data_IF_390756235662
#
_entry.id   IF_390756235662
#
_cell.length_a   1.000
_cell.length_b   1.000
_cell.length_c   1.000
_cell.angle_alpha   90.00
_cell.angle_beta   90.00
_cell.angle_gamma   90.00
#
_symmetry.space_group_name_H-M   'P 1'
#
loop_
_entity.id
_entity.type
_entity.pdbx_description
1 polymer ?
#
# COMPACT_ATOMS: atom_id res chain seq x y z
N UNK A 1 27.86 -19.20 -25.93
CA UNK A 1 28.36 -17.51 -26.79
C UNK A 1 27.22 -17.31 -26.15
N UNK A 2 28.23 -16.02 -25.92
CA UNK A 2 27.35 -14.81 -24.91
C UNK A 2 26.62 -13.58 -25.41
N UNK A 3 25.61 -13.29 -24.85
CA UNK A 3 25.47 -11.81 -25.34
C UNK A 3 23.76 -11.80 -26.27
N UNK A 4 23.10 -10.99 -25.56
CA UNK A 4 22.55 -9.95 -26.10
C UNK A 4 21.61 -9.73 -24.48
N UNK A 5 22.10 -8.60 -23.63
CA UNK A 5 21.08 -8.46 -22.53
C UNK A 5 21.25 -6.46 -23.54
N UNK A 6 20.02 -5.90 -24.02
CA UNK A 6 20.32 -5.01 -24.55
C UNK A 6 18.90 -4.21 -24.47
N UNK A 7 18.57 -3.51 -23.88
CA UNK A 7 17.97 -1.85 -23.57
C UNK A 7 16.93 -1.98 -22.44
N UNK A 8 16.69 -2.05 -21.40
CA UNK A 8 15.66 -1.23 -20.48
C UNK A 8 15.89 0.38 -20.55
N UNK A 9 15.18 0.88 -21.21
CA UNK A 9 14.90 2.33 -21.24
C UNK A 9 14.91 2.53 -20.00
N UNK A 10 15.39 3.63 -19.70
CA UNK A 10 15.92 4.61 -18.52
C UNK A 10 14.60 4.83 -18.19
N UNK A 11 13.40 4.84 -17.02
CA UNK A 11 13.19 5.62 -15.86
C UNK A 11 13.88 6.01 -14.97
N UNK A 12 14.71 7.54 -15.52
CA UNK A 12 15.40 8.15 -14.33
C UNK A 12 14.39 8.36 -13.12
N UNK A 13 14.87 8.07 -12.48
CA UNK A 13 15.05 7.98 -10.75
C UNK A 13 15.75 7.88 -9.72
N UNK A 14 16.03 9.18 -9.55
CA UNK A 14 17.56 9.72 -8.10
C UNK A 14 16.80 8.72 -7.07
N UNK A 15 17.56 7.23 -7.47
CA UNK A 15 17.31 6.31 -5.81
C UNK A 15 17.42 6.90 -5.02
N UNK A 16 16.34 7.06 -4.35
CA UNK A 16 16.61 7.68 -2.79
C UNK A 16 17.05 6.33 -1.61
N UNK A 17 17.65 7.06 -1.17
CA UNK A 17 17.94 5.87 0.28
C UNK A 17 16.52 5.11 0.36
N UNK A 18 15.78 5.99 0.67
CA UNK A 18 14.12 5.38 0.43
C UNK A 18 13.90 3.81 -0.10
N UNK A 19 14.57 3.61 -1.26
CA UNK A 19 14.34 2.90 -2.05
C UNK A 19 15.05 1.52 -1.28
N UNK A 20 16.30 1.42 -0.99
CA UNK A 20 16.91 0.44 -0.37
C UNK A 20 16.32 0.03 0.98
N UNK A 21 15.86 0.69 2.05
CA UNK A 21 15.03 0.58 2.89
C UNK A 21 13.52 -0.34 2.40
N UNK A 22 13.23 -0.08 1.14
CA UNK A 22 11.81 -0.51 0.25
C UNK A 22 12.26 -2.13 -0.21
N UNK A 23 13.66 -2.42 -0.31
CA UNK A 23 13.92 -3.58 -0.70
C UNK A 23 14.31 -4.48 0.38
N UNK A 24 14.84 -4.12 1.44
CA UNK A 24 15.22 -4.93 2.29
C UNK A 24 13.59 -5.52 3.31
N UNK A 25 12.80 -4.77 2.94
CA UNK A 25 11.29 -5.37 3.29
C UNK A 25 10.54 -5.88 2.28
N UNK A 26 10.85 -6.84 1.20
CA UNK A 26 9.94 -7.50 0.53
C UNK A 26 9.25 -8.02 1.23
N UNK A 27 6.98 -7.47 0.98
CA UNK A 27 6.28 -7.73 1.36
C UNK A 27 6.41 -9.29 2.23
N UNK A 28 5.84 -9.14 3.65
CA UNK A 28 5.54 -10.33 4.02
C UNK A 28 5.02 -11.11 3.74
N UNK A 29 3.58 -10.56 2.80
CA UNK A 29 2.97 -12.09 2.41
C UNK A 29 3.70 -12.20 0.57
N UNK A 30 4.75 -11.15 0.15
CA UNK A 30 4.91 -11.30 -1.10
C UNK A 30 5.93 -12.85 -0.93
N UNK A 31 7.07 -12.51 -0.02
CA UNK A 31 8.08 -13.53 0.07
C UNK A 31 7.21 -14.87 0.08
N UNK A 32 6.35 -15.42 0.92
CA UNK A 32 5.66 -16.11 1.33
C UNK A 32 4.78 -16.96 0.16
N UNK A 33 4.27 -16.33 -0.61
CA UNK A 33 3.67 -16.72 -2.21
C UNK A 33 4.39 -16.93 -2.69
N UNK A 34 5.89 -16.72 -3.06
CA UNK A 34 7.01 -16.73 -4.22
C UNK A 34 7.33 -18.23 -4.01
N UNK A 35 7.72 -18.05 -2.09
CA UNK A 35 7.78 -19.86 -1.56
C UNK A 35 6.70 -20.91 -1.65
N UNK A 36 5.49 -20.17 -2.26
CA UNK A 36 4.39 -20.96 -2.03
C UNK A 36 4.11 -21.31 -3.51
N UNK A 37 4.96 -21.01 -4.49
CA UNK A 37 4.67 -21.25 -5.95
C UNK A 37 5.65 -21.91 -6.32
N UNK A 38 5.10 -23.26 -7.00
CA UNK A 38 5.73 -24.36 -7.63
C UNK A 38 6.28 -24.31 -9.06
N UNK A 39 7.12 -24.78 -9.75
CA UNK A 39 6.70 -25.00 -11.51
C UNK A 39 5.97 -26.16 -11.77
N UNK A 40 5.38 -25.47 -12.53
CA UNK A 40 3.56 -26.51 -13.10
C UNK A 40 3.95 -27.48 -14.35
N UNK A 41 3.25 -28.13 -14.73
CA UNK A 41 3.56 -28.96 -15.63
C UNK A 41 2.65 -28.44 -16.72
N UNK A 42 1.63 -27.69 -16.38
CA UNK A 42 0.71 -27.02 -17.78
C UNK A 42 0.84 -25.40 -17.48
N UNK A 43 1.29 -25.37 -16.35
CA UNK A 43 1.44 -23.74 -16.81
C UNK A 43 3.38 -23.60 -16.11
N UNK A 44 3.67 -21.92 -15.58
CA UNK A 44 4.46 -22.19 -15.68
C UNK A 44 5.41 -22.09 -14.25
N UNK A 45 3.77 -22.01 -13.49
CA UNK A 45 3.64 -21.97 -11.84
C UNK A 45 2.46 -22.43 -11.71
N UNK A 46 2.60 -23.12 -10.53
CA UNK A 46 1.36 -23.67 -9.82
C UNK A 46 1.11 -23.04 -8.55
N UNK A 47 -0.11 -23.05 -7.84
CA UNK A 47 -0.11 -22.59 -6.23
C UNK A 47 -0.70 -24.03 -5.75
N UNK A 48 0.02 -24.50 -4.71
CA UNK A 48 -0.72 -25.65 -4.71
C UNK A 48 -1.78 -25.44 -3.51
N UNK A 49 -3.18 -26.38 -3.50
CA UNK A 49 -4.27 -26.23 -2.78
C UNK A 49 -3.87 -25.72 -1.32
N UNK A 50 -3.21 -27.17 -0.58
CA UNK A 50 -2.59 -26.91 0.39
C UNK A 50 -2.35 -25.59 1.54
N UNK A 51 -1.88 -25.30 0.52
CA UNK A 51 -0.79 -23.71 1.23
C UNK A 51 -1.93 -22.61 1.24
N UNK A 52 -2.58 -22.75 -0.09
CA UNK A 52 -3.95 -21.44 0.02
C UNK A 52 -4.39 -21.08 1.67
N UNK A 53 -4.50 -22.04 2.44
CA UNK A 53 -5.17 -21.58 4.09
C UNK A 53 -3.61 -21.01 4.64
N UNK A 54 -2.45 -21.55 4.29
CA UNK A 54 -1.17 -20.43 5.01
C UNK A 54 -1.07 -19.45 4.54
N UNK A 55 -1.90 -19.06 2.92
CA UNK A 55 -1.27 -17.72 2.06
C UNK A 55 -2.42 -16.81 3.25
N UNK A 56 -3.79 -17.48 3.56
CA UNK A 56 -4.48 -16.65 3.68
C UNK A 56 -4.65 -16.27 5.13
N UNK A 57 -4.46 -16.83 6.13
CA UNK A 57 -3.58 -16.64 7.66
C UNK A 57 -2.46 -15.30 7.28
N UNK A 58 -1.12 -15.43 6.43
CA UNK A 58 -0.80 -14.24 6.37
C UNK A 58 -1.55 -13.00 5.87
N UNK A 59 -2.08 -13.08 4.74
CA UNK A 59 -2.73 -11.99 4.18
C UNK A 59 -4.22 -11.24 5.42
N UNK A 60 -3.93 -12.04 6.14
CA UNK A 60 -5.18 -11.39 7.57
C UNK A 60 -4.52 -10.90 8.46
N UNK A 61 -3.37 -11.50 8.84
CA UNK A 61 -2.32 -10.63 9.60
C UNK A 61 -1.48 -9.43 8.93
N UNK A 62 -1.07 -9.55 7.96
CA UNK A 62 -1.04 -8.66 6.98
C UNK A 62 -1.81 -7.31 6.85
N UNK A 63 -2.89 -7.61 6.54
CA UNK A 63 -4.05 -6.63 6.49
C UNK A 63 -4.35 -6.06 7.74
N UNK A 64 -3.60 -6.33 9.11
CA UNK A 64 -3.74 -6.07 10.12
C UNK A 64 -2.70 -4.72 10.53
N UNK A 65 -1.86 -4.84 9.84
CA UNK A 65 -0.11 -4.06 10.02
C UNK A 65 -0.51 -2.70 9.32
N UNK A 66 0.49 -1.97 10.02
CA UNK A 66 0.49 -0.85 9.48
C UNK A 66 0.66 -0.42 7.81
N UNK A 67 1.59 -1.76 7.60
CA UNK A 67 1.49 -1.89 5.79
C UNK A 67 0.52 -1.90 5.06
N UNK A 68 -0.60 -2.34 5.67
CA UNK A 68 -2.09 -3.35 5.19
C UNK A 68 -2.03 -2.69 3.46
N UNK A 69 -2.36 -1.68 3.49
CA UNK A 69 -2.86 -0.89 2.02
C UNK A 69 -1.51 -1.31 1.10
N UNK A 70 -0.17 -1.34 0.87
CA UNK A 70 1.02 -1.69 0.25
C UNK A 70 0.86 -3.14 -0.16
N UNK A 71 1.16 -4.17 1.24
CA UNK A 71 0.96 -5.58 0.66
C UNK A 71 -0.48 -5.62 0.26
N UNK A 72 -1.76 -5.28 0.43
CA UNK A 72 -2.40 -5.80 -0.47
C UNK A 72 -2.38 -5.41 -2.06
N UNK A 73 -2.20 -4.35 -2.18
CA UNK A 73 -2.12 -3.52 -3.32
C UNK A 73 -0.56 -4.64 -4.22
N UNK A 74 0.49 -4.55 -3.60
CA UNK A 74 1.45 -5.57 -4.52
C UNK A 74 0.86 -7.35 -4.54
N UNK A 75 0.15 -7.82 -3.17
CA UNK A 75 -0.79 -8.79 -4.01
C UNK A 75 -1.75 -9.12 -4.92
N UNK A 76 -2.09 -8.01 -5.04
CA UNK A 76 -3.37 -7.51 -6.89
C UNK A 76 -2.53 -7.14 -7.53
N UNK A 77 -1.08 -6.95 -7.76
CA UNK A 77 0.41 -7.01 -8.63
C UNK A 77 0.58 -8.00 -8.88
N UNK A 78 0.81 -9.01 -7.83
CA UNK A 78 1.10 -10.36 -8.14
C UNK A 78 -0.08 -11.22 -8.77
N UNK A 79 -0.88 -11.06 -8.78
CA UNK A 79 -2.22 -11.25 -9.83
C UNK A 79 -2.27 -11.05 -10.74
N UNK A 80 -1.97 -9.69 -11.38
CA UNK A 80 -1.60 -9.16 -12.69
C UNK A 80 -0.65 -9.93 -13.50
N UNK A 81 0.39 -9.94 -12.42
CA UNK A 81 1.60 -10.49 -13.15
C UNK A 81 1.60 -12.14 -13.43
N UNK A 82 0.84 -13.05 -12.22
CA UNK A 82 0.71 -14.31 -12.67
C UNK A 82 -0.28 -14.49 -13.99
N UNK A 83 -1.22 -14.09 -14.12
CA UNK A 83 -2.37 -13.44 -15.57
C UNK A 83 -1.31 -13.60 -16.87
N UNK A 84 -0.65 -12.55 -16.48
CA UNK A 84 0.01 -12.13 -17.66
C UNK A 84 1.44 -12.42 -18.22
N UNK A 85 2.36 -11.82 -17.46
CA UNK A 85 3.39 -12.14 -17.34
C UNK A 85 4.30 -13.27 -16.98
N UNK A 86 3.57 -13.92 -16.10
CA UNK A 86 4.22 -15.21 -16.25
C UNK A 86 3.32 -16.44 -16.54
N UNK A 87 2.35 -16.00 -17.21
CA UNK A 87 1.50 -17.10 -18.50
C UNK A 87 1.02 -18.13 -17.20
N UNK A 88 0.74 -17.75 -15.70
CA UNK A 88 -0.01 -18.69 -14.87
C UNK A 88 -1.55 -18.20 -14.58
N UNK A 89 -2.60 -18.69 -15.35
CA UNK A 89 -3.91 -17.88 -15.06
C UNK A 89 -4.16 -18.89 -14.14
N UNK A 90 -4.23 -20.19 -13.78
CA UNK A 90 -4.99 -20.86 -13.02
C UNK A 90 -4.41 -20.74 -11.14
N UNK A 91 -2.60 -19.95 -11.35
CA UNK A 91 -2.49 -19.54 -10.15
C UNK A 91 -2.85 -18.18 -10.19
N UNK A 92 -2.83 -17.53 -10.90
CA UNK A 92 -4.20 -15.78 -10.41
C UNK A 92 -5.15 -16.36 -9.81
N UNK A 93 -6.22 -17.22 -10.40
CA UNK A 93 -7.27 -17.42 -9.88
C UNK A 93 -7.60 -18.13 -8.73
N UNK A 94 -6.43 -18.73 -8.05
CA UNK A 94 -6.03 -19.20 -6.67
C UNK A 94 -5.79 -18.06 -5.53
N UNK A 95 -4.58 -17.36 -6.18
CA UNK A 95 -4.49 -16.33 -5.34
C UNK A 95 -5.71 -15.38 -5.58
N UNK A 96 -6.68 -14.92 -6.21
CA UNK A 96 -7.68 -13.75 -6.10
C UNK A 96 -8.78 -14.61 -5.16
N UNK A 97 -8.78 -15.85 -5.08
CA UNK A 97 -10.14 -16.64 -4.21
C UNK A 97 -9.10 -16.62 -2.80
N UNK A 98 -7.80 -17.13 -2.82
CA UNK A 98 -7.06 -16.11 -1.14
C UNK A 98 -7.35 -14.51 -0.93
N UNK A 99 -7.36 -13.74 -1.83
CA UNK A 99 -7.43 -12.14 -1.72
C UNK A 99 -9.16 -12.09 -1.54
N UNK A 100 -9.85 -12.91 -1.83
CA UNK A 100 -11.46 -12.71 -1.53
C UNK A 100 -11.90 -12.97 -0.38
N UNK A 101 -10.88 -14.03 0.08
CA UNK A 101 -11.67 -14.68 1.86
C UNK A 101 -11.17 -13.87 2.31
N UNK A 102 -10.30 -12.95 2.02
CA UNK A 102 -10.00 -12.29 3.39
C UNK A 102 -11.16 -10.56 3.60
N UNK A 103 -11.48 -10.15 4.68
CA UNK A 103 -12.97 -9.05 4.00
C UNK A 103 -11.71 -7.67 4.14
N UNK A 104 -10.72 -7.41 5.40
CA UNK A 104 -10.05 -6.69 4.70
C UNK A 104 -9.39 -5.98 3.72
N UNK A 105 -9.04 -7.05 2.82
CA UNK A 105 -9.10 -7.01 1.56
C UNK A 105 -10.25 -6.16 0.74
N UNK A 106 -11.64 -6.86 0.85
CA UNK A 106 -12.77 -6.32 0.26
C UNK A 106 -12.89 -4.52 0.83
N UNK A 107 -12.78 -4.75 2.31
CA UNK A 107 -12.84 -3.10 2.80
C UNK A 107 -11.82 -1.94 1.79
N UNK A 108 -10.11 -2.76 1.75
CA UNK A 108 -9.80 -1.86 0.99
C UNK A 108 -10.42 -1.30 -0.03
N UNK A 109 -10.07 -2.39 -1.09
CA UNK A 109 -11.26 -2.16 -2.67
C UNK A 109 -12.17 -1.47 -2.62
N UNK A 110 -13.08 -1.41 -1.73
CA UNK A 110 -14.55 -0.44 -1.70
C UNK A 110 -13.58 0.76 -1.01
N UNK A 111 -12.57 1.13 -0.15
CA UNK A 111 -12.19 2.52 0.30
C UNK A 111 -11.68 2.83 -1.07
N UNK A 112 -10.56 2.44 -1.76
CA UNK A 112 -10.30 3.29 -3.26
C UNK A 112 -10.84 3.53 -4.36
N UNK A 113 -12.13 2.28 -4.47
CA UNK A 113 -13.26 2.94 -5.32
C UNK A 113 -14.00 3.85 -4.72
N UNK A 114 -14.46 3.93 -3.32
CA UNK A 114 -15.05 5.59 -3.39
C UNK A 114 -13.71 6.71 -3.62
N UNK A 115 -12.58 6.71 -3.39
CA UNK A 115 -11.68 8.20 -3.51
C UNK A 115 -11.75 8.00 -5.16
N UNK A 116 -11.78 7.34 -5.64
CA UNK A 116 -11.97 7.58 -7.19
C UNK A 116 -12.69 8.02 -7.69
N UNK A 117 -14.07 7.71 -7.42
CA UNK A 117 -15.87 8.10 -7.27
C UNK A 117 -15.58 9.54 -7.35
N UNK A 118 -14.99 10.08 -6.15
CA UNK A 118 -15.23 11.19 -5.70
C UNK A 118 -13.83 12.49 -6.40
N UNK A 119 -12.85 11.49 -6.58
CA UNK A 119 -12.35 12.64 -7.67
C UNK A 119 -12.06 12.59 -9.00
N UNK A 120 -12.74 11.91 -9.51
CA UNK A 120 -14.04 11.62 -10.92
C UNK A 120 -15.03 13.12 -10.81
N UNK A 121 -15.93 12.86 -9.63
CA UNK A 121 -16.94 13.55 -9.46
C UNK A 121 -16.09 15.02 -9.24
N UNK A 122 -15.01 15.62 -8.81
CA UNK A 122 -14.56 16.30 -8.67
C UNK A 122 -13.91 16.77 -10.02
N UNK A 123 -13.16 16.12 -10.85
CA UNK A 123 -12.61 16.28 -12.37
C UNK A 123 -13.98 16.83 -12.94
N UNK A 124 -14.98 16.28 -13.20
CA UNK A 124 -16.32 16.36 -13.94
C UNK A 124 -16.78 17.86 -13.17
N UNK A 125 -17.01 18.36 -11.77
CA UNK A 125 -17.46 19.68 -11.71
C UNK A 125 -16.21 20.52 -11.97
N UNK A 126 -15.29 20.45 -11.86
CA UNK A 126 -14.38 21.16 -12.44
C UNK A 126 -14.55 21.73 -14.27
N UNK A 127 -14.42 20.24 -14.90
CA UNK A 127 -14.89 20.60 -16.19
C UNK A 127 -16.33 21.13 -16.50
N UNK A 128 -17.39 21.06 -15.99
CA UNK A 128 -18.32 22.04 -15.85
C UNK A 128 -18.52 23.46 -15.01
N UNK A 129 -16.99 23.80 -14.55
CA UNK A 129 -16.98 25.17 -13.90
C UNK A 129 -18.10 25.49 -12.88
N UNK A 130 -18.28 24.16 -12.20
CA UNK A 130 -19.41 24.13 -11.08
C UNK A 130 -18.65 23.81 -9.92
N UNK A 131 -17.14 23.71 -9.75
CA UNK A 131 -16.05 23.53 -8.50
C UNK A 131 -16.41 24.43 -7.56
N UNK A 132 -17.05 24.04 -6.85
CA UNK A 132 -17.17 24.62 -5.17
C UNK A 132 -15.61 25.36 -5.37
N UNK A 133 -15.03 26.77 -4.65
CA UNK A 133 -14.18 27.16 -4.22
C UNK A 133 -13.20 26.35 -3.53
N UNK A 134 -12.25 25.33 -3.29
CA UNK A 134 -11.27 24.90 -2.40
C UNK A 134 -10.99 25.91 -1.01
N UNK A 135 -11.75 26.12 -0.13
CA UNK A 135 -11.33 26.99 0.93
C UNK A 135 -11.08 26.15 1.84
N UNK A 136 -9.70 26.46 2.20
CA UNK A 136 -8.79 25.74 3.15
C UNK A 136 -9.25 25.99 4.72
N UNK A 137 -9.62 24.81 5.54
CA UNK A 137 -9.92 24.64 6.69
C UNK A 137 -9.22 25.64 7.54
N UNK A 138 -10.07 26.67 8.09
CA UNK A 138 -10.07 27.81 8.76
C UNK A 138 -9.39 27.46 9.95
N UNK A 139 -7.84 27.24 9.61
CA UNK A 139 -6.74 27.52 11.19
C UNK A 139 -7.48 28.41 11.89
N UNK A 140 -7.55 28.27 12.81
CA UNK A 140 -7.85 29.17 13.78
C UNK A 140 -6.55 29.81 14.06
N UNK A 141 -6.55 31.28 13.73
CA UNK A 141 -5.26 31.42 14.65
C UNK A 141 -5.53 31.30 15.97
N UNK A 142 -4.14 31.06 16.34
CA UNK A 142 -4.25 30.83 18.47
C UNK A 142 -4.21 32.16 18.85
N UNK A 143 -5.61 32.43 19.32
CA UNK A 143 -6.29 34.06 19.51
C UNK A 143 -6.60 33.21 20.88
N UNK A 144 -6.03 32.85 21.83
CA UNK A 144 -6.87 32.23 23.20
C UNK A 144 -5.88 33.36 23.68
N UNK A 145 -6.25 34.26 24.56
CA UNK A 145 -5.65 35.14 25.73
C UNK A 145 -4.80 34.57 26.74
N UNK A 146 -4.52 32.75 26.52
CA UNK A 146 -3.80 32.09 27.77
C UNK A 146 -2.40 31.98 27.22
N UNK A 147 -1.98 33.28 26.41
CA UNK A 147 -0.23 32.93 25.99
C UNK A 147 0.57 33.27 27.55
N UNK A 148 0.62 31.50 28.04
CA UNK A 148 1.47 31.86 29.03
C UNK A 148 2.93 31.85 28.58
N UNK A 149 3.18 33.16 29.00
CA UNK A 149 4.48 33.73 28.63
C UNK A 149 6.06 32.26 29.01
N UNK A 150 6.56 32.08 28.43
CA UNK A 150 7.81 30.89 28.77
C UNK A 150 8.79 31.90 29.95
N UNK A 151 8.48 33.12 30.48
CA UNK A 151 8.37 33.70 31.32
C UNK A 151 7.94 32.80 32.74
N UNK A 152 6.85 32.10 32.81
CA UNK A 152 6.09 31.78 33.77
C UNK A 152 6.61 30.33 34.55
N UNK A 153 7.35 29.61 33.40
CA UNK A 153 7.93 28.21 33.98
C UNK A 153 9.08 28.64 34.52
N UNK A 154 9.96 29.69 34.65
CA UNK A 154 10.92 29.42 35.01
C UNK A 154 11.05 30.08 36.51
N UNK A 155 9.45 30.55 36.74
CA UNK A 155 9.65 31.33 38.62
C UNK A 155 9.24 30.03 39.43
N UNK A 156 8.48 29.22 38.94
CA UNK A 156 7.90 27.68 39.74
C UNK A 156 9.20 26.83 40.06
N UNK A 157 10.38 27.08 39.47
CA UNK A 157 11.19 25.95 39.63
C UNK A 157 11.92 26.27 41.22
N UNK A 158 12.05 27.30 40.95
CA UNK A 158 12.95 28.08 42.59
C UNK A 158 12.09 27.93 43.93
N UNK A 159 11.23 27.65 44.01
CA UNK A 159 10.42 27.44 45.07
C UNK A 159 10.59 25.89 46.01
N UNK A 160 11.10 25.05 45.09
CA UNK A 160 11.39 23.71 45.70
C UNK A 160 12.82 23.18 46.32
N UNK A 161 13.43 24.16 46.58
CA UNK A 161 14.73 23.71 46.97
C UNK A 161 15.19 24.72 47.95
N UNK A 162 14.35 24.55 48.88
CA UNK A 162 14.82 24.79 50.57
C UNK A 162 14.50 23.61 51.30
#
# INVERSE_FOLDING_TARGET
MFEVWGHFGQFGATVSSSDRYLRAVVARFERVLLDALQPGRAERFELPAHRLAALTRVLERAAEGPDADAEIDRALRLVVALKGRLASPTAAERLRSVLRAVPAVKAHLKAKRRRRDIDQMRGFLAREGRAAPLVAPAVAAPGGPDALTIADFHHRNKARRC
#
